data_IF_868447256690
#
_entry.id   IF_868447256690
#
_cell.length_a   1.000
_cell.length_b   1.000
_cell.length_c   1.000
_cell.angle_alpha   90.00
_cell.angle_beta   90.00
_cell.angle_gamma   90.00
#
_symmetry.space_group_name_H-M   'P 1'
#
loop_
_entity.id
_entity.type
_entity.pdbx_description
1 polymer ?
#
# COMPACT_ATOMS: atom_id res chain seq x y z
N UNK A 1 3.11 12.91 -19.24
CA UNK A 1 1.85 13.44 -19.48
C UNK A 1 1.37 14.73 -19.13
N UNK A 2 1.51 15.07 -17.26
CA UNK A 2 1.57 16.25 -16.87
C UNK A 2 1.57 17.30 -17.60
N UNK A 3 3.05 17.54 -17.76
CA UNK A 3 4.64 18.03 -17.89
C UNK A 3 3.91 18.42 -19.79
N UNK A 4 3.20 17.45 -19.78
CA UNK A 4 3.09 17.19 -22.29
C UNK A 4 1.95 17.88 -22.58
N UNK A 5 0.66 18.08 -21.57
CA UNK A 5 -0.64 18.19 -21.90
C UNK A 5 -0.81 19.23 -20.74
N UNK A 6 -0.06 21.02 -20.84
CA UNK A 6 -0.74 21.53 -19.52
C UNK A 6 -2.27 22.54 -19.92
N UNK A 7 -3.00 21.92 -21.36
CA UNK A 7 -3.93 22.23 -21.34
C UNK A 7 -5.25 21.51 -20.97
N UNK A 8 -4.73 20.26 -20.77
CA UNK A 8 -5.25 19.21 -19.86
C UNK A 8 -5.18 18.94 -18.30
N UNK A 9 -3.98 19.35 -17.87
CA UNK A 9 -3.16 18.93 -16.72
C UNK A 9 -3.48 20.05 -15.54
N UNK A 10 -3.85 20.95 -16.14
CA UNK A 10 -4.02 22.54 -15.06
C UNK A 10 -4.68 22.37 -15.05
N UNK A 11 -4.78 21.82 -13.07
CA UNK A 11 -5.77 22.21 -12.20
C UNK A 11 -6.56 21.00 -11.95
N UNK A 12 -5.94 20.01 -12.32
CA UNK A 12 -6.01 19.03 -12.92
C UNK A 12 -5.57 17.79 -11.55
N UNK A 13 -6.12 17.31 -10.06
CA UNK A 13 -5.54 16.38 -9.79
C UNK A 13 -5.57 15.10 -9.97
N UNK A 14 -4.85 14.43 -10.55
CA UNK A 14 -4.09 13.61 -10.94
C UNK A 14 -3.87 12.73 -10.14
N UNK A 15 -4.85 11.49 -10.07
CA UNK A 15 -5.07 10.28 -8.73
C UNK A 15 -4.15 9.13 -9.20
N UNK A 16 -3.21 8.83 -9.03
CA UNK A 16 -3.14 7.22 -9.45
C UNK A 16 -3.43 5.85 -8.49
N UNK A 17 -3.22 5.39 -9.14
CA UNK A 17 -4.19 3.88 -8.63
C UNK A 17 -3.89 2.53 -9.73
N UNK A 18 -3.21 1.35 -8.79
CA UNK A 18 -3.76 -0.09 -9.81
C UNK A 18 -5.17 -0.48 -9.78
N UNK A 19 -5.43 -0.35 -8.63
CA UNK A 19 -6.79 -1.44 -8.40
C UNK A 19 -7.10 -1.07 -6.84
N UNK A 20 -8.74 -0.79 -6.90
CA UNK A 20 -8.97 -0.68 -5.57
C UNK A 20 -9.60 -2.35 -4.79
N UNK A 21 -8.48 -2.78 -4.70
CA UNK A 21 -8.41 -4.17 -4.54
C UNK A 21 -8.98 -4.51 -2.70
N UNK A 22 -10.10 -5.88 -2.84
CA UNK A 22 -9.89 -5.80 -1.47
C UNK A 22 -8.83 -6.69 -0.91
N UNK A 23 -8.47 -7.08 0.87
CA UNK A 23 -7.48 -7.83 0.65
C UNK A 23 -8.32 -9.80 0.26
N UNK A 24 -9.26 -10.19 0.29
CA UNK A 24 -9.69 -11.19 -0.60
C UNK A 24 -8.87 -11.19 -1.57
N UNK A 25 -9.45 -10.53 -2.83
CA UNK A 25 -8.67 -10.38 -4.33
C UNK A 25 -7.04 -10.47 -4.17
N UNK A 26 -6.56 -9.72 -3.12
CA UNK A 26 -4.91 -9.75 -2.64
C UNK A 26 -4.71 -11.47 -2.96
N UNK A 27 -5.23 -12.03 -1.93
CA UNK A 27 -5.15 -13.29 -0.92
C UNK A 27 -5.19 -13.96 -2.23
N UNK A 28 -6.35 -13.86 -3.06
CA UNK A 28 -6.58 -14.76 -4.41
C UNK A 28 -5.70 -14.45 -5.49
N UNK A 29 -5.32 -13.55 -6.18
CA UNK A 29 -4.00 -12.97 -6.88
C UNK A 29 -2.84 -13.65 -6.80
N UNK A 30 -2.33 -13.64 -4.73
CA UNK A 30 -1.32 -13.87 -4.85
C UNK A 30 -0.85 -15.49 -5.07
N UNK A 31 -2.05 -16.52 -4.60
CA UNK A 31 -2.41 -17.58 -4.77
C UNK A 31 -2.65 -18.15 -6.39
N UNK A 32 -2.76 -17.69 -7.27
CA UNK A 32 -2.85 -18.02 -8.48
C UNK A 32 -1.81 -17.54 -9.38
N UNK A 33 -1.18 -17.11 -8.63
CA UNK A 33 0.23 -16.54 -9.27
C UNK A 33 1.47 -17.70 -8.19
N UNK A 34 1.84 -17.92 -7.41
CA UNK A 34 2.45 -18.63 -6.91
C UNK A 34 2.07 -19.66 -6.74
N UNK A 35 0.87 -20.52 -7.03
CA UNK A 35 0.32 -21.99 -6.61
C UNK A 35 0.09 -22.35 -5.23
N UNK A 36 0.41 -20.64 -3.92
CA UNK A 36 0.57 -21.39 -2.50
C UNK A 36 -1.02 -21.35 -1.73
N UNK A 37 -1.17 -22.35 -0.99
CA UNK A 37 -2.66 -21.63 -0.87
C UNK A 37 -2.08 -20.02 0.25
N UNK A 38 -3.20 -18.99 0.19
CA UNK A 38 -3.31 -17.96 -0.05
C UNK A 38 -4.92 -17.54 0.87
N UNK A 39 -5.04 -17.07 2.30
CA UNK A 39 -6.07 -16.37 2.74
C UNK A 39 -6.07 -14.82 3.59
N UNK A 40 -6.76 -14.28 3.07
CA UNK A 40 -7.22 -13.01 4.22
C UNK A 40 -7.91 -13.77 5.26
N UNK A 41 -7.05 -12.95 6.61
CA UNK A 41 -7.90 -13.08 8.30
C UNK A 41 -8.05 -11.45 8.25
N UNK A 42 -9.44 -11.48 8.87
CA UNK A 42 -10.05 -10.53 8.88
C UNK A 42 -9.51 -10.42 10.61
N UNK A 43 -8.75 -9.32 10.59
CA UNK A 43 -8.39 -9.00 12.11
C UNK A 43 -8.65 -8.08 12.58
N UNK A 44 -9.29 -8.02 13.97
CA UNK A 44 -9.66 -6.95 14.61
C UNK A 44 -8.92 -5.85 14.73
N UNK A 45 -9.03 -4.40 15.00
CA UNK A 45 -7.97 -3.68 15.14
C UNK A 45 -7.20 -3.39 16.58
N UNK A 46 -7.75 -4.30 17.64
CA UNK A 46 -6.98 -3.77 18.44
C UNK A 46 -5.82 -5.30 18.39
N UNK A 47 -6.49 -6.25 17.87
CA UNK A 47 -5.29 -7.44 17.49
C UNK A 47 -4.59 -6.86 16.58
N UNK A 48 -4.58 -6.25 15.68
CA UNK A 48 -3.53 -5.53 14.65
C UNK A 48 -2.45 -4.81 15.22
N UNK A 49 -2.97 -3.61 16.02
CA UNK A 49 -2.34 -2.55 16.48
C UNK A 49 -1.15 -3.30 17.76
N UNK A 50 -1.74 -4.16 18.55
CA UNK A 50 -1.11 -5.51 19.34
C UNK A 50 0.43 -5.90 18.97
N UNK A 51 0.14 -6.21 17.66
CA UNK A 51 1.63 -6.47 16.94
C UNK A 51 2.85 -5.05 15.89
N UNK A 52 1.78 -3.91 16.49
CA UNK A 52 2.67 -2.69 16.11
C UNK A 52 3.41 -2.21 16.94
N UNK A 53 4.36 -2.16 17.08
CA UNK A 53 5.24 -2.04 18.67
C UNK A 53 5.07 0.25 18.73
N UNK A 54 5.15 0.46 17.73
CA UNK A 54 4.50 2.55 17.65
C UNK A 54 3.22 2.56 17.70
N UNK A 55 2.56 1.69 17.94
CA UNK A 55 0.88 2.17 17.95
C UNK A 55 -0.09 3.40 18.70
N UNK A 56 1.08 2.96 19.95
CA UNK A 56 0.33 4.30 21.04
C UNK A 56 1.70 5.52 20.59
N UNK A 57 2.33 5.65 19.75
CA UNK A 57 3.53 6.60 19.42
C UNK A 57 2.85 7.81 18.53
N UNK A 58 3.13 9.16 18.83
CA UNK A 58 3.27 9.92 17.86
C UNK A 58 2.50 9.48 16.48
N UNK A 59 2.05 9.59 15.06
CA UNK A 59 2.12 9.15 13.74
C UNK A 59 3.74 9.77 13.23
N UNK A 60 3.82 11.01 13.58
CA UNK A 60 4.43 11.85 13.30
C UNK A 60 5.81 11.52 13.99
N UNK A 61 7.11 11.07 13.95
CA UNK A 61 7.96 10.60 14.91
C UNK A 61 8.91 11.50 15.49
N UNK A 62 8.77 12.46 15.26
CA UNK A 62 9.08 13.90 15.80
C UNK A 62 7.96 14.93 15.90
N UNK A 63 6.57 14.49 16.20
CA UNK A 63 5.21 15.25 17.12
C UNK A 63 6.00 15.49 18.37
N UNK A 64 5.26 16.12 18.97
CA UNK A 64 5.61 16.54 20.69
C UNK A 64 4.31 15.55 21.27
N UNK A 65 4.21 14.49 21.61
CA UNK A 65 3.32 13.48 22.81
C UNK A 65 2.46 14.59 23.43
N UNK A 66 2.75 15.70 23.72
CA UNK A 66 2.22 16.73 24.78
C UNK A 66 1.07 18.09 23.81
N UNK A 67 1.55 17.68 22.90
CA UNK A 67 0.37 18.59 21.76
C UNK A 67 -0.72 18.19 21.55
N UNK A 68 -1.91 18.72 21.96
CA UNK A 68 -3.87 18.35 21.92
C UNK A 68 -3.82 17.61 20.39
N UNK A 69 -3.06 18.73 19.50
CA UNK A 69 -3.06 18.27 18.21
C UNK A 69 -2.27 16.85 17.51
N UNK A 70 -1.41 16.34 18.48
CA UNK A 70 -0.54 15.35 18.34
C UNK A 70 -1.90 14.01 18.08
N UNK A 71 -1.54 12.82 16.67
CA UNK A 71 -2.42 11.91 16.91
C UNK A 71 -1.62 10.67 16.89
N UNK A 72 -1.97 9.48 17.70
CA UNK A 72 -1.58 8.33 17.87
C UNK A 72 -1.59 7.55 16.51
N UNK A 73 -0.41 6.72 16.24
CA UNK A 73 -0.47 6.00 14.72
C UNK A 73 -1.80 5.31 14.95
N UNK A 74 -2.38 4.54 16.11
CA UNK A 74 -3.20 3.54 16.09
C UNK A 74 -4.74 4.34 15.84
N UNK A 75 -4.40 5.68 15.97
CA UNK A 75 -6.03 6.76 15.73
C UNK A 75 -5.54 7.27 14.30
N UNK A 76 -4.75 7.31 13.84
CA UNK A 76 -4.54 7.55 12.38
C UNK A 76 -4.55 6.74 11.27
N UNK A 77 -4.21 5.48 11.68
CA UNK A 77 -4.39 4.48 10.78
C UNK A 77 -5.77 3.47 11.10
N UNK A 78 -6.36 3.68 11.92
CA UNK A 78 -7.38 3.40 12.07
C UNK A 78 -8.78 4.11 10.85
N UNK A 79 -8.47 5.47 11.30
CA UNK A 79 -8.93 6.05 10.29
C UNK A 79 -9.10 5.80 8.79
N UNK A 80 -7.61 6.18 8.32
CA UNK A 80 -7.16 5.52 7.01
C UNK A 80 -7.89 4.24 6.93
N UNK A 81 -7.67 2.93 7.57
CA UNK A 81 -8.22 1.71 7.37
C UNK A 81 -9.57 2.03 6.97
N UNK A 82 -10.32 2.26 7.74
CA UNK A 82 -11.60 2.72 7.86
C UNK A 82 -12.08 3.38 6.63
N UNK A 83 -11.40 4.59 5.79
CA UNK A 83 -11.61 5.38 4.30
C UNK A 83 -11.50 4.12 3.71
N UNK A 84 -10.22 3.72 3.45
CA UNK A 84 -10.12 2.79 2.33
C UNK A 84 -11.36 1.05 2.56
N UNK A 85 -11.45 0.44 3.15
CA UNK A 85 -12.53 -0.41 3.45
C UNK A 85 -13.63 0.03 3.12
N UNK A 86 -14.10 1.07 3.29
CA UNK A 86 -15.46 1.72 3.13
C UNK A 86 -15.74 2.23 1.51
N UNK A 87 -14.18 2.45 0.60
CA UNK A 87 -14.10 2.87 -0.82
C UNK A 87 -13.92 1.52 -1.52
N UNK A 88 -13.99 0.17 -0.99
CA UNK A 88 -13.28 -0.77 -1.88
C UNK A 88 -14.31 -0.72 -3.42
N UNK A 89 -13.64 -1.67 -3.96
CA UNK A 89 -14.51 -1.27 -5.43
C UNK A 89 -14.81 0.32 -6.08
N UNK A 90 -13.90 0.95 -5.77
CA UNK A 90 -13.91 2.95 -6.74
C UNK A 90 -15.15 2.94 -5.76
N UNK A 91 -15.44 2.72 -5.14
CA UNK A 91 -16.97 3.36 -4.24
C UNK A 91 -16.67 4.39 -2.81
N UNK A 92 -17.60 5.45 -2.60
CA UNK A 92 -17.01 6.06 -1.39
C UNK A 92 -16.06 7.04 -1.35
N UNK A 93 -15.57 7.44 -0.81
CA UNK A 93 -14.78 8.65 -0.08
C UNK A 93 -13.43 8.73 -1.72
N UNK A 94 -12.71 7.84 -1.44
CA UNK A 94 -11.65 7.67 -2.24
C UNK A 94 -11.95 6.71 -3.18
N UNK A 95 -12.23 7.56 -4.54
CA UNK A 95 -12.66 7.60 -6.20
C UNK A 95 -11.11 7.90 -6.97
N UNK A 96 -10.95 6.82 -8.34
CA UNK A 96 -9.77 7.09 -8.83
C UNK A 96 -10.80 7.29 -10.75
N UNK A 97 -10.50 7.50 -11.03
CA UNK A 97 -10.64 7.47 -12.61
C UNK A 97 -9.91 6.86 -13.29
N UNK A 98 -10.24 5.34 -13.42
CA UNK A 98 -9.58 4.34 -14.23
C UNK A 98 -9.22 4.61 -15.81
N UNK A 99 -10.63 5.38 -16.53
CA UNK A 99 -10.16 5.48 -17.93
C UNK A 99 -8.98 6.58 -18.03
N UNK A 100 -8.93 7.98 -17.80
CA UNK A 100 -8.12 8.46 -17.88
C UNK A 100 -6.67 8.09 -17.30
N UNK A 101 -6.56 7.18 -16.61
CA UNK A 101 -5.18 6.14 -15.76
C UNK A 101 -5.51 5.64 -17.24
N UNK A 102 -6.17 4.97 -17.92
CA UNK A 102 -5.89 3.95 -19.15
C UNK A 102 -5.71 4.80 -20.39
N UNK A 103 -6.00 5.90 -20.62
CA UNK A 103 -5.94 6.77 -21.90
C UNK A 103 -4.48 7.36 -21.12
N UNK A 104 -3.86 7.75 -20.06
CA UNK A 104 -2.54 8.26 -20.03
C UNK A 104 -1.57 7.51 -19.86
N UNK A 105 -1.42 5.71 -19.88
CA UNK A 105 -0.90 4.58 -19.78
C UNK A 105 -1.55 3.55 -20.47
N UNK A 106 -2.15 3.57 -21.46
CA UNK A 106 -2.09 2.15 -21.54
C UNK A 106 -1.90 0.51 -21.07
N UNK A 107 -0.90 0.73 -21.37
CA UNK A 107 0.35 -0.60 -20.54
C UNK A 107 0.59 -0.13 -18.90
N UNK A 108 -0.19 0.52 -18.16
CA UNK A 108 -0.24 0.42 -17.03
C UNK A 108 -0.94 -0.86 -16.38
N UNK A 109 -0.10 -1.23 -15.11
CA UNK A 109 -0.55 -2.54 -14.22
C UNK A 109 -2.12 -2.18 -13.92
N UNK A 110 -3.17 -2.92 -14.22
CA UNK A 110 -4.75 -2.71 -13.93
C UNK A 110 -5.00 -3.30 -13.03
N UNK A 111 -3.77 -4.90 -12.37
CA UNK A 111 -4.78 -5.55 -11.20
C UNK A 111 -3.56 -6.03 -10.18
N UNK A 112 -4.08 -5.90 -9.29
CA UNK A 112 -2.75 -6.84 -8.03
C UNK A 112 -2.27 -8.15 -8.66
N UNK A 113 -3.10 -9.33 -9.67
CA UNK A 113 -2.57 -10.17 -10.30
C UNK A 113 -1.57 -9.94 -10.95
N UNK A 114 -1.69 -8.75 -11.78
CA UNK A 114 -0.60 -8.08 -13.15
C UNK A 114 0.46 -7.82 -12.28
N UNK A 115 0.56 -6.93 -11.02
CA UNK A 115 1.41 -6.74 -10.54
C UNK A 115 2.12 -7.62 -9.90
N UNK A 116 1.79 -8.74 -9.26
CA UNK A 116 2.27 -10.02 -8.65
C UNK A 116 3.03 -10.71 -9.76
N UNK A 117 2.41 -11.31 -10.90
CA UNK A 117 3.14 -11.72 -12.14
C UNK A 117 4.05 -10.54 -12.47
N UNK A 118 4.67 -9.53 -12.57
CA UNK A 118 5.52 -9.07 -12.92
C UNK A 118 6.40 -9.10 -11.93
N UNK A 119 5.98 -8.99 -10.90
CA UNK A 119 7.28 -9.03 -9.67
C UNK A 119 7.72 -10.79 -9.56
N UNK A 120 6.69 -11.49 -9.71
CA UNK A 120 7.61 -12.96 -9.54
C UNK A 120 8.70 -12.93 -10.79
N UNK A 121 8.07 -12.65 -11.93
CA UNK A 121 9.11 -12.78 -13.20
C UNK A 121 10.78 -11.59 -12.84
N UNK A 122 9.96 -10.73 -12.26
CA UNK A 122 11.13 -9.44 -12.14
C UNK A 122 12.17 -10.38 -10.70
N UNK A 123 11.46 -11.00 -9.99
CA UNK A 123 12.71 -12.01 -8.91
C UNK A 123 13.36 -12.59 -9.65
N UNK A 124 12.89 -13.13 -10.24
CA UNK A 124 13.47 -14.23 -11.26
C UNK A 124 14.51 -13.90 -12.37
N UNK A 125 14.12 -13.14 -12.90
CA UNK A 125 14.91 -12.51 -13.96
C UNK A 125 16.65 -11.66 -13.09
N UNK A 126 15.87 -11.29 -11.84
CA UNK A 126 17.56 -10.72 -10.87
C UNK A 126 17.56 -11.55 -10.33
N UNK A 127 17.53 -13.03 -10.55
CA UNK A 127 18.35 -14.12 -9.41
C UNK A 127 17.81 -14.40 -7.71
N UNK A 128 16.81 -13.35 -7.78
CA UNK A 128 16.30 -13.35 -6.13
C UNK A 128 15.41 -13.92 -6.13
N UNK A 129 15.08 -15.33 -6.78
CA UNK A 129 14.25 -16.42 -6.19
C UNK A 129 12.61 -15.73 -6.77
N UNK A 130 11.83 -16.43 -6.61
CA UNK A 130 10.39 -16.89 -6.70
C UNK A 130 9.44 -15.78 -5.76
N UNK A 131 8.75 -15.01 -6.08
CA UNK A 131 7.75 -13.91 -5.39
C UNK A 131 7.51 -14.42 -4.06
N UNK A 132 7.06 -16.03 -3.79
CA UNK A 132 6.79 -17.24 -2.28
C UNK A 132 7.79 -17.12 -1.64
N UNK A 133 9.69 -17.57 -2.23
CA UNK A 133 10.60 -17.53 -1.91
C UNK A 133 11.19 -16.45 -0.74
N UNK A 134 10.99 -15.07 -2.08
CA UNK A 134 11.01 -13.50 -1.03
C UNK A 134 10.55 -13.27 -0.05
N UNK A 135 9.10 -13.78 -0.06
CA UNK A 135 8.46 -13.32 1.27
C UNK A 135 8.41 -13.99 2.58
N UNK A 136 9.16 -15.21 2.52
CA UNK A 136 9.28 -15.89 3.62
C UNK A 136 10.42 -15.62 4.96
N UNK A 137 10.03 -15.43 6.10
CA UNK A 137 10.50 -14.71 7.39
C UNK A 137 11.86 -14.96 7.00
N UNK A 138 12.87 -15.88 6.46
CA UNK A 138 14.39 -15.78 6.20
C UNK A 138 15.29 -14.79 5.35
N UNK A 139 13.67 -14.32 4.20
CA UNK A 139 14.38 -13.32 3.04
C UNK A 139 13.74 -12.37 2.93
N UNK A 140 12.78 -11.65 4.32
CA UNK A 140 11.78 -10.70 4.05
C UNK A 140 13.14 -9.47 4.22
N UNK A 141 13.38 -8.57 3.19
CA UNK A 141 14.18 -7.10 3.59
C UNK A 141 13.37 -6.24 3.81
N UNK A 142 13.55 -5.72 4.79
CA UNK A 142 12.82 -4.40 5.69
C UNK A 142 13.53 -3.46 4.54
N UNK A 143 12.10 -2.42 4.10
CA UNK A 143 13.20 -1.43 3.15
C UNK A 143 12.12 -0.06 3.31
N UNK A 144 12.21 0.33 4.18
CA UNK A 144 11.34 1.62 4.69
C UNK A 144 12.80 2.39 5.58
N UNK A 145 12.76 3.91 5.04
CA UNK A 145 12.92 4.59 5.48
C UNK A 145 13.39 5.06 7.25
N UNK A 146 12.26 4.59 7.88
CA UNK A 146 12.31 4.90 8.90
C UNK A 146 13.21 3.76 10.00
N UNK A 147 13.80 2.84 8.99
CA UNK A 147 14.85 1.83 9.43
C UNK A 147 16.71 2.21 9.48
N UNK A 148 16.39 3.10 8.66
CA UNK A 148 17.40 3.83 8.15
C UNK A 148 17.91 4.80 9.12
N UNK A 149 17.09 5.29 9.40
CA UNK A 149 17.35 6.89 10.70
C UNK A 149 16.75 6.12 12.07
N UNK A 150 17.12 4.80 11.85
CA UNK A 150 16.31 4.55 13.70
C UNK A 150 15.22 5.77 14.10
N UNK A 151 14.61 6.26 13.67
CA UNK A 151 13.39 7.27 13.89
C UNK A 151 13.92 8.42 14.89
N UNK A 152 15.19 8.66 14.61
CA UNK A 152 15.77 10.11 15.11
C UNK A 152 15.22 11.26 14.35
N UNK A 153 15.39 12.54 14.96
CA UNK A 153 15.19 13.38 14.53
C UNK A 153 15.01 15.02 15.41
N UNK A 154 15.49 16.14 14.99
CA UNK A 154 16.08 17.22 15.67
C UNK A 154 14.87 17.76 16.39
N UNK A 155 13.51 17.35 16.60
CA UNK A 155 12.37 18.17 16.86
C UNK A 155 12.42 16.79 18.29
#
# INVERSE_FOLDING_TARGET
>A
WLFDHPERANGFNLDVAIEHATYHQVAEAFQKVTGKPARYIDTSFDDYFATVPVAELPTGYNADPEDPATMKYRDNFTGWWNLWRQSAGNKGLIKKNYEILDEIYPGRIKTVEEWFRREDKRGRDLGLGTLWERVQPENIGFVLKIHEDNRQGPL
#
